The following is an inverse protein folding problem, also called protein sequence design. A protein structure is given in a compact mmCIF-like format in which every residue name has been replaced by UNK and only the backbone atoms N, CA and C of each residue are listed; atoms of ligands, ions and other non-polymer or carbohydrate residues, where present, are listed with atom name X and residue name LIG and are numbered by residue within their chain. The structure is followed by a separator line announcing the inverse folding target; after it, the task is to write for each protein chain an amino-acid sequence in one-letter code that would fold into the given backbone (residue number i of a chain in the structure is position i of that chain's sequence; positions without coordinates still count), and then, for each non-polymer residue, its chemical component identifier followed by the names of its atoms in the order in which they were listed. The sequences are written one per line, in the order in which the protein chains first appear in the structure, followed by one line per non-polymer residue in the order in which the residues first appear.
data_IF_187862891494
#
_entry.id   IF_187862891494
#
_cell.length_a   1.000
_cell.length_b   1.000
_cell.length_c   1.000
_cell.angle_alpha   90.00
_cell.angle_beta   90.00
_cell.angle_gamma   90.00
#
_symmetry.space_group_name_H-M   'P 1'
#
loop_
_entity.id
_entity.type
_entity.pdbx_description
1 polymer ?
#
# COMPACT_ATOMS: atom_id res chain seq x y z
N UNK A 1 19.06 15.12 -16.30
CA UNK A 1 18.05 13.87 -15.54
C UNK A 1 17.53 13.38 -16.88
N UNK A 2 16.98 12.43 -17.26
CA UNK A 2 16.20 12.37 -17.97
C UNK A 2 14.63 12.26 -17.90
N UNK A 3 13.56 13.16 -18.17
CA UNK A 3 12.11 12.81 -17.79
C UNK A 3 11.62 11.74 -17.96
N UNK A 4 11.60 11.03 -18.92
CA UNK A 4 11.43 9.66 -19.06
C UNK A 4 12.19 8.20 -18.41
N UNK A 5 11.49 7.00 -18.36
CA UNK A 5 12.62 6.23 -18.41
C UNK A 5 11.12 5.06 -18.87
N UNK A 6 12.05 3.88 -19.10
CA UNK A 6 11.64 2.24 -19.35
C UNK A 6 11.91 2.11 -17.88
N UNK A 7 10.79 0.86 -17.44
CA UNK A 7 10.33 0.12 -16.35
C UNK A 7 9.91 -1.50 -16.69
N UNK A 8 11.03 -2.52 -16.25
CA UNK A 8 10.01 -3.51 -15.78
C UNK A 8 9.68 -4.28 -14.52
N UNK A 9 8.20 -4.31 -14.67
CA UNK A 9 7.59 -5.15 -13.59
C UNK A 9 7.66 -6.34 -13.74
N UNK A 10 7.59 -7.23 -12.56
CA UNK A 10 7.32 -8.54 -12.37
C UNK A 10 6.45 -8.42 -11.03
N UNK A 11 5.27 -9.18 -11.52
CA UNK A 11 3.88 -8.61 -10.86
C UNK A 11 3.13 -10.45 -10.54
N UNK A 12 2.78 -10.57 -9.30
CA UNK A 12 2.34 -11.75 -8.82
C UNK A 12 0.90 -11.66 -9.29
N UNK A 13 0.91 -12.94 -10.03
CA UNK A 13 -0.64 -12.94 -10.89
C UNK A 13 -1.39 -13.86 -10.13
N UNK A 14 -2.78 -13.80 -9.61
CA UNK A 14 -3.23 -15.00 -8.47
C UNK A 14 -5.10 -14.91 -8.49
N UNK A 15 -5.88 -15.46 -9.19
CA UNK A 15 -7.23 -15.08 -9.84
C UNK A 15 -7.49 -15.34 -8.11
N UNK A 16 -7.23 -15.84 -7.25
CA UNK A 16 -7.89 -16.37 -5.61
C UNK A 16 -7.22 -16.71 -4.88
N UNK A 17 -7.01 -16.58 -3.16
CA UNK A 17 -6.41 -17.71 -2.24
C UNK A 17 -6.46 -19.04 -2.65
N UNK A 18 -7.34 -19.25 -3.14
CA UNK A 18 -6.87 -20.98 -3.24
C UNK A 18 -6.26 -20.99 -4.86
N UNK A 19 -6.42 -20.56 -5.69
CA UNK A 19 -5.77 -20.20 -6.95
C UNK A 19 -4.15 -20.52 -7.02
N UNK A 20 -3.69 -21.12 -7.37
CA UNK A 20 -2.22 -20.80 -7.63
C UNK A 20 -1.01 -19.93 -8.23
N UNK A 21 -0.62 -19.09 -7.83
CA UNK A 21 -0.62 -17.66 -8.31
C UNK A 21 1.25 -18.12 -9.25
N UNK A 22 1.40 -17.23 -9.63
CA UNK A 22 2.68 -17.52 -10.44
C UNK A 22 3.07 -15.61 -11.00
N UNK A 23 4.36 -15.64 -11.34
CA UNK A 23 5.00 -14.10 -11.61
C UNK A 23 4.61 -13.96 -13.01
N UNK A 24 4.53 -12.92 -13.58
CA UNK A 24 4.14 -12.33 -15.00
C UNK A 24 5.19 -11.05 -14.94
N UNK A 25 6.07 -11.13 -16.46
CA UNK A 25 6.47 -9.83 -16.60
C UNK A 25 6.08 -8.81 -17.43
N UNK A 26 6.20 -7.71 -17.70
CA UNK A 26 5.46 -6.52 -18.09
C UNK A 26 6.67 -5.47 -18.58
N UNK A 27 6.54 -4.86 -19.57
CA UNK A 27 7.20 -3.77 -19.48
C UNK A 27 7.01 -2.59 -20.01
N UNK A 28 6.80 -1.46 -19.48
CA UNK A 28 6.37 -0.30 -19.81
C UNK A 28 7.26 1.11 -20.21
N UNK A 29 7.19 1.38 -21.39
CA UNK A 29 7.66 2.31 -22.21
C UNK A 29 7.59 3.89 -21.70
N UNK A 30 8.66 4.85 -21.94
CA UNK A 30 8.31 6.57 -21.54
C UNK A 30 7.58 6.90 -20.26
N UNK A 31 7.34 5.99 -19.55
CA UNK A 31 7.28 6.48 -18.00
C UNK A 31 7.69 7.86 -17.64
N UNK A 32 7.16 8.86 -17.24
CA UNK A 32 7.36 9.91 -16.92
C UNK A 32 7.98 9.53 -14.68
N UNK A 33 9.10 10.36 -15.45
CA UNK A 33 9.55 10.43 -13.35
C UNK A 33 8.91 10.90 -12.34
N UNK A 34 7.89 12.09 -12.90
CA UNK A 34 6.98 12.98 -12.40
C UNK A 34 6.32 11.91 -11.58
N UNK A 35 5.90 10.88 -12.38
CA UNK A 35 4.67 10.37 -11.70
C UNK A 35 4.93 9.14 -10.51
N UNK A 36 3.75 8.39 -9.70
CA UNK A 36 4.15 7.65 -8.94
C UNK A 36 4.04 6.75 -9.50
N UNK A 37 4.41 5.28 -8.59
CA UNK A 37 4.46 3.76 -8.97
C UNK A 37 2.95 3.56 -9.00
N UNK A 38 1.90 3.97 -8.50
CA UNK A 38 0.62 3.54 -9.11
C UNK A 38 0.04 4.18 -10.17
N UNK A 39 0.21 5.53 -10.72
CA UNK A 39 0.11 6.16 -11.38
C UNK A 39 0.48 5.66 -12.93
N UNK A 40 2.09 4.69 -12.77
CA UNK A 40 2.89 4.09 -13.23
C UNK A 40 1.95 2.63 -13.82
N UNK A 41 1.41 1.69 -12.47
CA UNK A 41 0.68 0.93 -12.70
C UNK A 41 -0.85 0.95 -13.55
N UNK A 42 -1.45 2.44 -13.31
CA UNK A 42 -2.67 2.99 -13.99
C UNK A 42 -1.99 2.53 -15.54
N UNK A 43 -0.84 3.32 -16.22
CA UNK A 43 -0.91 3.09 -17.40
C UNK A 43 -0.51 2.22 -17.65
N UNK A 44 0.37 0.87 -17.02
CA UNK A 44 0.29 -0.46 -17.57
C UNK A 44 -0.80 -1.56 -17.70
N UNK A 45 -2.11 -0.96 -17.16
CA UNK A 45 -3.09 -1.34 -16.97
C UNK A 45 -3.88 -0.99 -18.24
N UNK A 46 -4.07 0.44 -18.21
CA UNK A 46 -4.76 0.74 -19.92
C UNK A 46 -3.75 -0.29 -20.94
N UNK A 47 -2.40 -0.16 -20.89
CA UNK A 47 -1.49 -0.67 -21.72
C UNK A 47 -2.32 -2.61 -22.12
N UNK A 48 -2.34 -3.22 -21.24
CA UNK A 48 -3.10 -4.74 -20.75
C UNK A 48 -4.63 -4.53 -21.84
N UNK A 49 -5.16 -3.80 -20.87
CA UNK A 49 -6.86 -3.92 -21.41
C UNK A 49 -6.92 -3.17 -23.14
N UNK A 50 -5.81 -2.61 -23.66
CA UNK A 50 -6.00 -2.03 -25.22
C UNK A 50 -5.44 -3.70 -25.63
N UNK A 51 -4.69 -4.52 -25.17
CA UNK A 51 -4.31 -5.70 -25.46
C UNK A 51 -5.12 -7.13 -25.31
N UNK A 52 -6.04 -6.88 -24.55
CA UNK A 52 -7.17 -7.66 -24.15
C UNK A 52 -6.49 -8.62 -23.14
N UNK A 53 -5.66 -8.01 -21.93
CA UNK A 53 -5.08 -8.84 -21.56
C UNK A 53 -5.51 -8.30 -19.77
N UNK A 54 -6.15 -9.08 -18.65
CA UNK A 54 -6.48 -8.96 -17.82
C UNK A 54 -5.79 -7.85 -16.93
N UNK A 55 -6.53 -6.67 -16.67
CA UNK A 55 -5.40 -5.36 -15.77
C UNK A 55 -5.09 -6.61 -14.43
N UNK A 56 -4.14 -5.50 -13.76
CA UNK A 56 -3.26 -5.69 -12.39
C UNK A 56 -4.46 -5.45 -11.60
N UNK A 57 -4.95 -6.53 -10.39
CA UNK A 57 -5.85 -5.69 -9.20
C UNK A 57 -4.67 -5.51 -8.25
N UNK A 58 -5.11 -4.11 -7.60
CA UNK A 58 -4.41 -3.45 -6.54
C UNK A 58 -5.27 -2.29 -6.23
N UNK A 59 -4.98 -2.28 -4.35
CA UNK A 59 -6.49 -1.35 -4.01
C UNK A 59 -5.24 0.14 -4.23
N UNK A 60 -6.43 0.67 -4.11
CA UNK A 60 -5.63 2.12 -3.89
C UNK A 60 -6.97 3.42 -3.08
N UNK A 61 -7.04 4.62 -2.87
CA UNK A 61 -7.99 5.35 -2.41
C UNK A 61 -7.61 6.99 -2.58
N UNK A 62 -6.75 6.67 -1.81
CA UNK A 62 -6.68 8.58 -1.47
C UNK A 62 -5.45 8.90 -2.28
N UNK A 63 -4.64 8.31 -2.39
CA UNK A 63 -3.58 8.75 -3.58
C UNK A 63 -2.55 9.61 -3.01
N UNK A 64 -2.55 9.86 -1.08
CA UNK A 64 -2.13 11.27 -0.96
C UNK A 64 -1.43 10.72 0.38
N UNK A 65 -0.96 9.17 0.65
CA UNK A 65 -0.28 8.39 1.92
C UNK A 65 -1.22 8.26 3.03
N UNK A 66 -2.10 8.83 3.22
CA UNK A 66 -2.85 8.60 4.47
C UNK A 66 -3.96 7.76 4.87
N UNK A 67 -4.42 6.63 3.51
CA UNK A 67 -5.74 5.85 4.03
C UNK A 67 -5.13 4.37 4.08
N UNK A 68 -3.95 4.23 4.00
CA UNK A 68 -3.55 2.53 4.26
C UNK A 68 -3.43 1.89 3.09
N UNK A 69 -4.68 2.11 2.12
CA UNK A 69 -4.86 1.18 1.11
C UNK A 69 -4.29 0.55 0.35
N UNK A 70 -3.27 1.23 -0.48
CA UNK A 70 -2.44 0.77 -1.47
C UNK A 70 -1.02 0.10 -0.87
N UNK A 71 -1.23 -0.86 -0.22
CA UNK A 71 -0.45 -1.71 0.32
C UNK A 71 0.12 -2.65 -0.23
N UNK A 72 1.60 -3.17 -0.56
CA UNK A 72 1.91 -4.51 -1.41
C UNK A 72 3.58 -3.92 -0.95
N UNK A 73 4.24 -5.57 -1.45
CA UNK A 73 5.25 -5.82 -1.48
C UNK A 73 6.23 -5.16 -2.66
N UNK A 74 7.25 -4.10 -2.52
CA UNK A 74 7.93 -4.32 -3.61
C UNK A 74 9.12 -4.34 -3.46
N UNK A 75 9.30 -5.06 -4.22
CA UNK A 75 11.13 -6.00 -3.93
C UNK A 75 11.17 -6.40 -2.87
N UNK A 76 10.09 -7.11 -2.39
CA UNK A 76 10.03 -7.92 -1.05
C UNK A 76 9.88 -6.78 0.30
N UNK A 77 9.94 -5.83 0.08
CA UNK A 77 9.49 -4.63 0.97
C UNK A 77 8.49 -4.19 0.93
N UNK A 78 7.92 -4.17 2.29
CA UNK A 78 6.54 -3.51 2.42
C UNK A 78 6.82 -1.81 2.10
N UNK A 79 5.48 -1.74 1.05
CA UNK A 79 5.80 -0.27 0.32
C UNK A 79 7.17 0.27 -0.41
N UNK A 80 8.25 -0.59 -0.28
CA UNK A 80 9.68 -0.45 -1.07
C UNK A 80 10.62 -0.02 -0.39
N UNK A 81 12.10 0.63 -0.71
CA UNK A 81 13.10 0.78 -0.06
C UNK A 81 13.05 2.12 1.10
N UNK A 82 12.44 3.28 0.80
CA UNK A 82 11.82 4.14 1.09
C UNK A 82 11.27 4.43 2.33
N UNK A 83 11.48 4.57 3.36
CA UNK A 83 10.98 4.85 4.85
C UNK A 83 10.16 5.97 4.57
N UNK A 84 9.28 5.54 5.55
CA UNK A 84 7.49 6.89 5.85
C UNK A 84 7.06 6.83 4.79
N UNK A 85 7.01 6.02 3.01
CA UNK A 85 6.44 6.31 2.12
C UNK A 85 5.68 5.00 1.79
N UNK A 86 4.52 5.37 1.33
CA UNK A 86 3.00 4.51 0.74
C UNK A 86 3.80 4.57 -0.70
N UNK A 87 2.99 3.28 -1.68
CA UNK A 87 3.22 2.86 -2.74
C UNK A 87 3.03 3.97 -3.63
N UNK A 88 1.43 4.83 -3.17
CA UNK A 88 0.76 5.56 -3.81
C UNK A 88 1.82 7.29 -3.98
N UNK A 89 2.68 7.35 -2.95
CA UNK A 89 4.12 8.32 -2.73
C UNK A 89 5.42 8.12 -3.21
N UNK A 90 5.85 6.91 -4.09
CA UNK A 90 6.77 6.16 -4.47
C UNK A 90 6.93 6.84 -5.74
N UNK A 91 7.18 7.92 -6.24
CA UNK A 91 7.68 8.79 -7.14
C UNK A 91 8.73 7.20 -8.36
N UNK A 92 8.53 7.60 -9.59
CA UNK A 92 9.32 7.14 -10.37
C UNK A 92 10.61 7.54 -10.58
N UNK A 93 11.07 8.16 -10.34
CA UNK A 93 12.23 9.05 -10.49
C UNK A 93 13.28 8.51 -9.33
N UNK A 94 12.46 7.59 -8.57
CA UNK A 94 13.19 6.96 -6.98
C UNK A 94 14.24 5.76 -8.00
N UNK A 95 13.51 5.23 -8.87
CA UNK A 95 13.79 3.74 -9.68
C UNK A 95 15.33 4.57 -11.51
N UNK A 96 15.73 3.59 -11.37
CA UNK A 96 16.82 3.51 -12.57
C UNK A 96 15.84 3.50 -13.48
N UNK A 97 16.31 4.05 -14.86
CA UNK A 97 15.89 3.54 -16.08
C UNK A 97 16.24 1.84 -16.20
N UNK A 98 15.19 1.02 -16.89
CA UNK A 98 15.43 -0.26 -17.29
C UNK A 98 15.28 -0.66 -15.61
N UNK A 99 14.78 -0.31 -14.51
CA UNK A 99 14.76 -0.92 -13.32
C UNK A 99 13.69 -2.56 -13.27
N UNK A 100 14.47 -3.66 -13.10
CA UNK A 100 13.46 -4.21 -12.34
C UNK A 100 12.40 -4.22 -11.48
N UNK A 101 11.17 -4.35 -11.38
CA UNK A 101 10.52 -3.72 -10.29
C UNK A 101 9.45 -5.17 -9.99
N UNK A 102 10.02 -5.83 -8.78
CA UNK A 102 9.01 -6.79 -8.61
C UNK A 102 7.59 -6.49 -7.70
N UNK A 103 6.40 -6.43 -7.84
CA UNK A 103 5.44 -6.62 -6.89
C UNK A 103 4.70 -7.75 -6.50
N UNK A 104 4.58 -7.81 -5.54
CA UNK A 104 3.59 -9.05 -4.42
C UNK A 104 2.86 -8.55 -3.84
N UNK A 105 1.73 -9.77 -3.38
CA UNK A 105 0.83 -8.93 -2.44
C UNK A 105 1.63 -9.03 -0.59
N UNK A 106 0.35 -8.77 0.12
CA UNK A 106 1.19 -8.81 1.58
C UNK A 106 0.77 -10.06 1.66
N UNK A 107 2.33 -10.96 2.21
CA UNK A 107 2.51 -12.52 2.38
C UNK A 107 2.48 -13.28 3.78
N UNK A 108 1.41 -12.78 4.07
CA UNK A 108 0.91 -13.15 5.63
C UNK A 108 -0.53 -13.71 5.43
N UNK A 109 -0.47 -14.83 6.55
CA UNK A 109 -1.69 -15.37 6.59
C UNK A 109 -3.17 -14.70 6.85
N UNK A 110 -2.81 -13.45 7.99
CA UNK A 110 -3.86 -12.78 7.96
C UNK A 110 -4.67 -11.64 7.02
N UNK A 111 -3.49 -12.12 5.73
CA UNK A 111 -4.07 -10.88 4.66
C UNK A 111 -4.29 -12.26 3.44
N UNK A 112 -5.61 -12.66 3.23
CA UNK A 112 -5.50 -13.47 2.04
C UNK A 112 -5.56 -13.22 1.19
N UNK A 113 -5.20 -13.65 -0.22
CA UNK A 113 -5.11 -13.32 -1.44
C UNK A 113 -6.76 -13.02 -1.68
N UNK A 114 -7.15 -11.64 -2.30
CA UNK A 114 -8.01 -11.36 -2.99
C UNK A 114 -7.77 -11.40 -5.04
N UNK A 115 -7.11 -10.81 -5.26
CA UNK A 115 -6.81 -11.03 -6.14
C UNK A 115 -5.12 -10.36 -6.70
N UNK A 116 -4.46 -10.92 -7.63
CA UNK A 116 -3.33 -10.37 -8.11
C UNK A 116 -2.46 -9.70 -6.44
N UNK A 117 -2.23 -8.62 -6.17
CA UNK A 117 -2.01 -7.75 -4.91
C UNK A 117 -2.73 -7.01 -4.03
N UNK A 118 -4.14 -7.02 -4.21
CA UNK A 118 -5.39 -7.55 -3.73
C UNK A 118 -5.35 -8.17 -2.47
N UNK A 119 -5.38 -7.92 -1.21
CA UNK A 119 -5.33 -8.97 -0.16
C UNK A 119 -6.91 -8.38 0.81
N UNK A 120 -7.30 -9.25 1.55
CA UNK A 120 -8.60 -9.42 2.84
C UNK A 120 -8.10 -8.43 3.59
N UNK A 121 -7.66 -7.72 3.91
CA UNK A 121 -7.60 -7.17 5.14
C UNK A 121 -9.22 -7.09 6.31
N UNK A 122 -9.41 -7.73 6.46
CA UNK A 122 -11.06 -7.37 7.45
C UNK A 122 -10.63 -8.30 8.94
N UNK A 123 -9.59 -9.26 9.01
CA UNK A 123 -8.98 -9.11 10.44
C UNK A 123 -8.17 -8.19 11.10
N UNK A 124 -7.57 -7.49 10.35
CA UNK A 124 -6.55 -6.09 10.46
C UNK A 124 -7.51 -5.37 11.12
N UNK A 125 -8.53 -4.87 10.39
CA UNK A 125 -9.80 -3.90 10.47
C UNK A 125 -10.35 -3.70 12.01
N UNK A 126 -10.84 -5.41 12.17
CA UNK A 126 -11.61 -5.90 13.30
C UNK A 126 -10.00 -5.74 14.90
N UNK A 127 -9.33 -6.00 14.39
CA UNK A 127 -8.51 -5.57 15.59
C UNK A 127 -8.16 -3.82 15.70
N UNK A 128 -8.31 -2.98 14.58
CA UNK A 128 -8.20 -1.97 14.71
C UNK A 128 -9.53 -1.34 15.53
N UNK A 129 -10.75 -1.68 15.37
CA UNK A 129 -11.81 -1.42 15.59
C UNK A 129 -11.76 -1.43 17.42
N UNK A 130 -11.19 -2.90 17.65
CA UNK A 130 -11.60 -3.73 18.46
C UNK A 130 -10.50 -2.36 19.67
N UNK A 131 -9.61 -1.63 18.97
CA UNK A 131 -8.81 -1.33 19.85
C UNK A 131 -9.18 0.53 20.27
N UNK A 132 -10.33 0.82 19.65
CA UNK A 132 -10.63 1.91 19.89
C UNK A 132 -11.49 2.55 19.06
N UNK A 133 -12.68 3.14 18.73
CA UNK A 133 -13.57 3.51 17.76
C UNK A 133 -14.22 4.59 18.53
N UNK A 134 -14.09 5.61 17.94
CA UNK A 134 -15.00 6.83 18.46
C UNK A 134 -15.75 7.82 17.35
N UNK A 135 -16.84 7.83 17.13
CA UNK A 135 -17.42 9.32 16.83
C UNK A 135 -17.26 10.20 17.21
N UNK A 136 -17.25 11.46 15.84
CA UNK A 136 -17.04 12.94 15.57
C UNK A 136 -18.19 13.28 16.96
N UNK A 137 -18.30 13.87 17.67
CA UNK A 137 -19.35 14.12 18.38
C UNK A 137 -19.32 15.62 18.07
N UNK A 138 -20.66 15.76 17.37
CA UNK A 138 -20.77 17.66 16.72
C UNK A 138 -21.67 18.26 17.93
N UNK A 139 -21.43 17.95 19.03
CA UNK A 139 -21.68 19.28 20.08
C UNK A 139 -21.15 20.58 19.89
N UNK A 140 -21.61 21.12 20.78
CA UNK A 140 -21.32 23.01 20.59
C UNK A 140 -19.97 22.46 21.66
N UNK A 141 -19.05 23.73 21.05
CA UNK A 141 -17.60 23.60 21.20
C UNK A 141 -17.34 23.91 22.81
N UNK A 142 -16.47 23.17 23.22
CA UNK A 142 -16.06 22.99 24.78
C UNK A 142 -15.72 24.35 25.48
N UNK A 143 -16.22 24.63 26.90
CA UNK A 143 -15.80 26.38 27.54
C UNK A 143 -14.88 26.30 27.18
N UNK A 144 -14.58 27.53 27.44
CA UNK A 144 -12.72 28.06 27.17
C UNK A 144 -12.16 27.73 28.03
N UNK A 145 -12.90 27.62 29.39
CA UNK A 145 -12.64 27.47 31.28
C UNK A 145 -12.20 26.25 31.30
N UNK A 146 -12.47 24.76 30.65
CA UNK A 146 -12.21 23.50 31.04
C UNK A 146 -10.69 23.46 30.96
N UNK A 147 -10.48 22.70 31.68
CA UNK A 147 -9.25 22.30 32.08
C UNK A 147 -8.58 21.49 30.52
N UNK A 148 -7.29 21.81 30.12
CA UNK A 148 -6.94 21.76 29.13
C UNK A 148 -6.64 20.28 29.37
N UNK A 149 -6.20 19.45 27.96
CA UNK A 149 -5.17 18.35 27.81
C UNK A 149 -3.88 18.77 28.33
N UNK A 150 -3.48 17.62 29.34
CA UNK A 150 -2.12 18.03 29.28
C UNK A 150 -1.29 17.64 28.04
N UNK A 151 0.00 18.28 27.89
CA UNK A 151 0.98 17.92 27.08
C UNK A 151 1.46 16.31 26.53
N UNK A 152 1.62 16.04 27.17
CA UNK A 152 2.01 14.65 27.67
C UNK A 152 0.94 13.68 27.06
N UNK A 153 -0.54 13.56 26.99
CA UNK A 153 -1.65 13.02 26.80
C UNK A 153 -1.53 13.58 25.17
N UNK A 154 -1.72 14.93 25.18
CA UNK A 154 -1.69 15.19 23.70
C UNK A 154 -0.80 14.82 22.81
N UNK A 155 0.54 14.92 23.34
CA UNK A 155 1.64 14.46 22.74
C UNK A 155 1.76 12.78 22.11
N UNK A 156 0.98 11.92 22.88
CA UNK A 156 0.85 10.02 23.27
C UNK A 156 0.01 9.96 21.95
N UNK A 157 -1.26 10.86 22.01
CA UNK A 157 -2.52 10.95 20.78
C UNK A 157 -1.66 11.22 19.60
N UNK A 158 -1.09 12.16 19.30
CA UNK A 158 -0.33 12.43 17.84
C UNK A 158 0.25 11.62 17.82
N UNK A 159 0.92 10.83 18.45
CA UNK A 159 2.13 9.96 18.33
C UNK A 159 1.32 8.05 17.73
N UNK A 160 0.45 8.11 18.37
CA UNK A 160 -0.68 7.02 18.16
C UNK A 160 -1.26 7.49 16.59
N UNK A 161 -1.78 8.61 16.43
CA UNK A 161 -2.68 8.73 15.12
C UNK A 161 -1.55 8.98 13.77
N UNK A 162 -0.21 9.03 14.22
CA UNK A 162 0.46 8.74 13.20
C UNK A 162 0.35 7.46 12.52
N UNK A 163 -0.06 6.22 12.45
CA UNK A 163 -0.55 4.81 12.08
C UNK A 163 -1.47 5.01 11.01
N UNK A 164 -1.37 4.55 9.68
CA UNK A 164 -2.52 4.89 8.40
C UNK A 164 -3.04 3.40 8.81
N UNK A 165 -3.17 2.42 9.80
CA UNK A 165 -3.95 1.06 9.17
C UNK A 165 -2.89 0.49 8.03
N UNK A 166 -2.28 0.90 7.40
CA UNK A 166 -1.63 0.39 6.15
C UNK A 166 -1.44 -1.19 6.44
N UNK A 167 -1.18 -1.86 7.30
CA UNK A 167 -1.19 -3.31 7.53
C UNK A 167 0.48 -3.71 7.40
N UNK A 168 1.56 -2.84 7.19
CA UNK A 168 3.02 -3.24 6.35
C UNK A 168 4.02 -3.79 7.85
N UNK A 169 3.59 -3.05 8.98
CA UNK A 169 4.32 -4.13 10.27
C UNK A 169 4.08 -5.35 10.38
N UNK A 170 2.67 -5.88 9.80
CA UNK A 170 2.33 -7.04 9.80
C UNK A 170 2.90 -8.03 8.66
N UNK A 171 2.80 -7.53 7.65
CA UNK A 171 3.01 -7.97 6.84
C UNK A 171 5.15 -7.85 6.46
N UNK A 172 5.22 -7.05 6.98
CA UNK A 172 7.01 -7.17 7.24
C UNK A 172 7.41 -7.91 8.61
N UNK A 173 6.69 -8.24 9.93
CA UNK A 173 6.64 -9.04 10.82
C UNK A 173 7.30 -10.28 10.47
N UNK A 174 8.82 -10.98 10.86
CA UNK A 174 9.55 -11.87 10.56
C UNK A 174 8.64 -13.14 11.16
N UNK A 175 8.06 -13.15 11.83
CA UNK A 175 7.55 -14.02 12.85
C UNK A 175 5.88 -14.77 12.11
N UNK A 176 5.72 -14.03 11.71
CA UNK A 176 4.58 -13.88 10.73
C UNK A 176 4.68 -14.64 9.50
N UNK A 177 6.11 -13.84 8.85
CA UNK A 177 6.47 -14.50 7.07
C UNK A 177 6.83 -16.01 7.44
N UNK A 178 7.26 -16.53 8.26
CA UNK A 178 7.65 -18.36 8.28
C UNK A 178 6.16 -18.88 8.25
N UNK A 179 5.26 -18.69 8.74
CA UNK A 179 3.71 -19.41 8.40
C UNK A 179 3.34 -19.44 7.17
N UNK A 180 3.99 -18.98 6.39
CA UNK A 180 3.35 -18.55 4.87
C UNK A 180 4.29 -19.72 4.00
N UNK A 181 4.77 -20.67 4.20
CA UNK A 181 6.18 -21.37 3.66
C UNK A 181 4.86 -23.16 3.98
#
# INVERSE_FOLDING_TARGET
MKDYISIKFKVWRQDSNESKGSYKEFSLERVSVKISLLEALDQLNEELTTKNIRPITFDHDCREGICGSCGFLLNGQPHGSKRGTTTCQLYMRNFKDNALIILEPWRVKSFPIIQDLSVDRNALDKLIISGGYFSTETGNAPDANLIPISPEKAFSSFETATCIGCGACVAGCKKDRKSVV
#
